data_IF_326928998508
#
_entry.id   IF_326928998508
#
_cell.length_a   1.000
_cell.length_b   1.000
_cell.length_c   1.000
_cell.angle_alpha   90.00
_cell.angle_beta   90.00
_cell.angle_gamma   90.00
#
_symmetry.space_group_name_H-M   'P 1'
#
loop_
_entity.id
_entity.type
_entity.pdbx_description
1 polymer ?
#
# COMPACT_ATOMS: atom_id res chain seq x y z
N UNK A 1 -6.99 16.76 2.13
CA UNK A 1 -7.15 15.18 1.94
C UNK A 1 -7.71 14.65 2.67
N UNK A 2 -8.86 14.45 2.02
CA UNK A 2 -9.69 13.04 3.26
C UNK A 2 -9.32 11.44 2.86
N UNK A 3 -9.45 11.00 3.91
CA UNK A 3 -8.94 9.16 3.91
C UNK A 3 -10.16 8.45 4.58
N UNK A 4 -10.82 7.66 3.83
CA UNK A 4 -11.71 7.10 3.95
C UNK A 4 -11.70 5.41 4.24
N UNK A 5 -11.99 4.62 5.49
CA UNK A 5 -11.88 3.33 5.81
C UNK A 5 -13.03 2.56 5.06
N UNK A 6 -12.32 1.87 3.93
CA UNK A 6 -13.17 0.99 2.73
C UNK A 6 -12.89 -0.63 3.26
N UNK A 7 -13.85 -1.07 3.46
CA UNK A 7 -14.21 -2.74 3.97
C UNK A 7 -14.77 -3.24 3.04
N UNK A 8 -14.18 -3.82 1.74
CA UNK A 8 -14.38 -4.35 1.21
C UNK A 8 -14.13 -6.03 0.22
N UNK A 9 -15.72 -7.05 0.32
CA UNK A 9 -15.49 -8.02 -0.60
C UNK A 9 -14.45 -8.18 -1.50
N UNK A 10 -13.55 -9.42 -1.72
CA UNK A 10 -13.37 -9.80 -2.62
C UNK A 10 -13.99 -9.56 -4.35
N UNK A 11 -14.41 -8.43 -4.30
CA UNK A 11 -15.44 -8.41 -6.29
C UNK A 11 -14.44 -8.05 -6.94
N UNK A 12 -14.44 -8.16 -8.31
CA UNK A 12 -14.09 -7.67 -9.69
C UNK A 12 -14.71 -6.02 -9.96
N UNK A 13 -14.27 -5.63 -8.98
CA UNK A 13 -14.62 -4.19 -9.45
C UNK A 13 -13.43 -3.28 -10.11
N UNK A 14 -11.98 -3.47 -9.65
CA UNK A 14 -10.93 -2.93 -10.55
C UNK A 14 -10.70 -1.87 -10.34
N UNK A 15 -11.01 -1.28 -8.79
CA UNK A 15 -11.56 -0.17 -8.32
C UNK A 15 -10.37 0.99 -8.27
N UNK A 16 -8.87 0.07 -8.38
CA UNK A 16 -7.44 0.98 -8.30
C UNK A 16 -6.82 0.95 -9.69
N UNK A 17 -7.54 0.55 -10.93
CA UNK A 17 -7.15 0.46 -12.07
C UNK A 17 -6.54 2.10 -12.16
N UNK A 18 -7.36 3.05 -12.09
CA UNK A 18 -7.47 4.56 -12.34
C UNK A 18 -5.99 5.18 -11.40
N UNK A 19 -6.15 4.93 -10.39
CA UNK A 19 -4.74 5.11 -9.50
C UNK A 19 -3.48 4.44 -9.82
N UNK A 20 -3.67 3.33 -9.80
CA UNK A 20 -2.46 2.14 -10.19
C UNK A 20 -1.38 2.62 -11.60
N UNK A 21 -2.92 2.94 -13.03
CA UNK A 21 -2.14 3.23 -13.88
C UNK A 21 -2.19 4.83 -14.07
N UNK A 22 -2.55 5.77 -13.25
CA UNK A 22 -1.70 6.99 -13.14
C UNK A 22 -0.43 7.18 -12.29
N UNK A 23 -0.13 6.60 -11.26
CA UNK A 23 1.08 5.47 -10.68
C UNK A 23 2.46 5.05 -11.80
N UNK A 24 1.37 4.41 -12.47
CA UNK A 24 2.49 3.98 -13.36
C UNK A 24 3.30 4.73 -14.38
N UNK A 25 2.27 5.74 -15.09
CA UNK A 25 2.08 7.12 -16.38
C UNK A 25 3.41 7.62 -15.13
N UNK A 26 3.19 8.04 -13.73
CA UNK A 26 4.09 9.07 -13.50
C UNK A 26 5.72 8.51 -13.12
N UNK A 27 5.35 7.16 -12.94
CA UNK A 27 6.69 6.24 -12.56
C UNK A 27 7.59 6.48 -14.09
N UNK A 28 7.07 5.53 -14.98
CA UNK A 28 7.66 5.56 -16.30
C UNK A 28 7.89 7.17 -16.67
N UNK A 29 7.36 8.15 -16.81
CA UNK A 29 7.86 9.36 -17.42
C UNK A 29 8.99 9.70 -16.47
N UNK A 30 8.70 9.65 -15.37
CA UNK A 30 9.81 10.16 -14.25
C UNK A 30 11.20 9.76 -14.38
N UNK A 31 10.57 8.11 -15.10
CA UNK A 31 12.07 7.51 -15.00
C UNK A 31 12.94 8.09 -16.16
N UNK A 32 12.33 7.64 -17.53
CA UNK A 32 12.76 7.89 -19.11
C UNK A 32 12.65 9.51 -19.20
N UNK A 33 12.44 10.43 -18.57
CA UNK A 33 12.63 12.00 -18.89
C UNK A 33 13.46 12.69 -18.33
N UNK A 34 14.09 13.55 -18.70
CA UNK A 34 14.82 14.66 -17.97
C UNK A 34 13.93 16.29 -18.28
N UNK A 35 13.70 16.88 -16.86
CA UNK A 35 13.64 18.61 -17.22
C UNK A 35 14.53 19.16 -17.96
N UNK A 36 14.05 20.17 -18.92
CA UNK A 36 14.87 20.52 -19.54
C UNK A 36 14.46 22.33 -19.38
N UNK A 37 15.10 22.57 -18.13
CA UNK A 37 14.85 24.21 -17.82
C UNK A 37 14.60 24.90 -19.18
N UNK A 38 15.16 25.35 -20.57
CA UNK A 38 15.32 25.73 -21.50
C UNK A 38 13.84 26.05 -21.87
N UNK A 39 13.50 24.96 -22.59
CA UNK A 39 11.60 24.54 -23.29
C UNK A 39 11.10 24.23 -22.28
N UNK A 40 11.07 24.39 -21.14
CA UNK A 40 10.55 24.31 -20.09
C UNK A 40 9.32 22.71 -19.99
N UNK A 41 10.17 21.90 -20.64
CA UNK A 41 9.50 20.53 -21.33
C UNK A 41 10.25 19.32 -20.69
N UNK A 42 9.53 18.18 -20.65
CA UNK A 42 10.09 16.61 -20.13
C UNK A 42 11.03 16.81 -21.73
N UNK A 43 12.10 15.93 -21.67
CA UNK A 43 12.79 15.58 -22.73
C UNK A 43 12.95 14.14 -22.54
N UNK A 44 12.85 13.21 -23.27
CA UNK A 44 12.72 11.23 -23.27
C UNK A 44 14.58 11.35 -23.78
N UNK A 45 15.23 10.27 -22.73
CA UNK A 45 16.06 10.05 -23.19
C UNK A 45 16.36 8.70 -23.69
N UNK A 46 17.81 8.80 -25.10
CA UNK A 46 17.81 8.46 -26.21
C UNK A 46 17.86 7.27 -26.21
N UNK A 47 17.69 6.57 -25.10
CA UNK A 47 17.91 4.77 -24.76
C UNK A 47 16.30 4.34 -24.31
N UNK A 48 15.39 5.56 -24.04
CA UNK A 48 13.75 4.88 -24.04
C UNK A 48 13.38 3.50 -25.01
N UNK A 49 13.10 2.59 -24.18
CA UNK A 49 12.14 1.40 -25.23
C UNK A 49 11.31 1.59 -25.41
N UNK A 50 10.98 1.66 -26.76
CA UNK A 50 9.94 1.88 -27.59
C UNK A 50 8.20 1.47 -26.61
N UNK A 51 8.56 0.33 -26.44
CA UNK A 51 7.46 -0.49 -25.18
C UNK A 51 7.03 0.43 -24.24
N UNK A 52 8.04 1.51 -23.94
CA UNK A 52 7.70 2.27 -22.17
C UNK A 52 6.72 3.52 -23.30
N UNK A 53 7.23 3.59 -24.01
CA UNK A 53 6.21 5.24 -24.95
C UNK A 53 5.07 4.70 -25.54
N UNK A 54 4.55 2.89 -25.71
CA UNK A 54 3.30 2.35 -26.26
C UNK A 54 2.15 2.19 -24.61
N UNK A 55 3.27 1.93 -23.71
CA UNK A 55 2.17 1.54 -22.75
C UNK A 55 1.89 2.85 -22.05
N UNK A 56 2.96 4.03 -21.74
CA UNK A 56 2.67 5.14 -21.60
C UNK A 56 1.19 5.86 -22.23
N UNK A 57 1.40 6.29 -23.60
CA UNK A 57 0.28 6.54 -24.38
C UNK A 57 -1.13 5.53 -24.05
N UNK A 58 -1.19 4.13 -23.90
CA UNK A 58 -2.33 3.32 -23.77
C UNK A 58 -2.31 3.76 -22.39
N UNK A 59 -1.86 4.26 -21.42
CA UNK A 59 -2.15 4.14 -20.71
C UNK A 59 -2.77 5.68 -19.82
N UNK A 60 -2.49 6.72 -20.82
CA UNK A 60 -3.35 7.74 -20.53
C UNK A 60 -4.55 8.17 -21.40
N UNK A 61 -4.50 7.19 -22.93
CA UNK A 61 -5.60 7.19 -23.10
C UNK A 61 -6.57 6.58 -22.58
N UNK A 62 -6.37 5.40 -21.73
CA UNK A 62 -7.30 4.82 -20.78
C UNK A 62 -7.49 5.76 -19.53
N UNK A 63 -6.70 6.63 -18.95
CA UNK A 63 -7.33 7.86 -17.85
C UNK A 63 -8.07 8.63 -19.22
N UNK A 64 -7.92 9.23 -20.17
CA UNK A 64 -8.59 10.22 -20.31
C UNK A 64 -10.00 9.86 -20.76
N UNK A 65 -9.99 8.57 -20.90
CA UNK A 65 -11.36 8.06 -21.45
C UNK A 65 -12.19 8.05 -19.97
N UNK A 66 -11.37 7.68 -19.12
CA UNK A 66 -12.41 6.61 -17.44
C UNK A 66 -12.23 7.46 -16.50
N UNK A 67 -11.16 8.44 -16.53
CA UNK A 67 -11.07 9.00 -14.96
C UNK A 67 -12.05 9.62 -14.46
N UNK A 68 -13.11 10.28 -15.34
CA UNK A 68 -14.02 11.20 -14.89
C UNK A 68 -15.43 10.31 -15.07
N UNK A 69 -15.35 9.07 -15.98
CA UNK A 69 -16.78 8.22 -15.41
C UNK A 69 -16.78 7.16 -14.56
N UNK A 70 -18.26 7.70 -14.41
CA UNK A 70 -18.96 6.90 -13.06
C UNK A 70 -18.77 5.48 -13.06
N UNK A 71 -18.82 4.74 -13.88
CA UNK A 71 -18.35 3.25 -14.23
C UNK A 71 -17.41 2.93 -13.25
N UNK A 72 -16.18 3.52 -13.28
CA UNK A 72 -14.98 2.94 -12.29
C UNK A 72 -15.25 4.23 -11.34
N UNK A 73 -14.87 3.28 -9.86
CA UNK A 73 -14.18 3.91 -8.86
C UNK A 73 -12.83 4.55 -9.04
N UNK A 74 -12.81 5.81 -8.34
CA UNK A 74 -11.37 6.49 -8.12
C UNK A 74 -11.10 6.11 -6.98
N UNK A 75 -10.73 5.21 -6.72
CA UNK A 75 -10.19 4.07 -5.56
C UNK A 75 -8.83 3.96 -5.10
N UNK A 76 -7.87 4.42 -4.32
CA UNK A 76 -6.68 3.83 -4.42
C UNK A 76 -6.69 2.95 -2.88
N UNK A 77 -6.17 2.23 -3.05
CA UNK A 77 -5.18 1.08 -1.84
C UNK A 77 -3.92 2.09 -1.29
N UNK A 78 -4.15 3.16 -0.98
CA UNK A 78 -2.70 3.96 -0.46
C UNK A 78 -2.53 3.20 0.83
N UNK A 79 -3.31 3.19 1.72
CA UNK A 79 -2.54 2.38 2.62
C UNK A 79 -3.65 1.41 2.89
N UNK A 80 -3.03 -0.21 3.84
CA UNK A 80 -3.90 -1.14 3.98
C UNK A 80 -3.78 -1.09 5.67
N UNK A 81 -4.59 -2.20 5.97
CA UNK A 81 -4.30 -2.75 7.42
C UNK A 81 -3.63 -3.79 7.34
N UNK A 82 -2.53 -3.80 8.30
CA UNK A 82 -1.99 -5.18 8.62
C UNK A 82 -2.55 -6.78 8.80
N UNK A 83 -3.90 -6.15 9.29
CA UNK A 83 -4.97 -7.26 10.00
C UNK A 83 -6.21 -7.39 8.60
N UNK A 84 -5.99 -8.76 7.75
CA UNK A 84 -6.58 -9.35 7.01
C UNK A 84 -7.24 -10.68 7.07
N UNK A 85 -7.76 -10.70 8.17
CA UNK A 85 -8.57 -11.74 8.28
C UNK A 85 -8.00 -12.44 9.90
N UNK A 86 -8.64 -13.64 10.49
CA UNK A 86 -8.38 -14.37 11.59
C UNK A 86 -7.57 -14.73 11.73
N UNK A 87 -6.44 -15.14 10.69
CA UNK A 87 -5.16 -16.34 9.89
C UNK A 87 -3.98 -14.53 9.92
N UNK A 88 -4.40 -13.57 10.02
CA UNK A 88 -3.60 -12.52 10.49
C UNK A 88 -3.22 -11.68 11.58
N UNK A 89 -4.34 -11.78 12.22
CA UNK A 89 -4.19 -11.00 13.31
C UNK A 89 -4.02 -12.35 14.90
N UNK A 90 -2.53 -12.48 15.30
CA UNK A 90 -2.15 -13.31 16.42
C UNK A 90 -1.13 -12.94 17.36
N UNK A 91 -1.48 -12.26 18.59
CA UNK A 91 -0.08 -12.56 19.06
C UNK A 91 0.69 -12.83 19.29
N UNK A 92 2.27 -12.68 19.34
CA UNK A 92 3.05 -13.88 18.93
C UNK A 92 4.20 -13.54 20.81
N UNK A 93 5.39 -14.62 21.10
CA UNK A 93 5.55 -14.33 21.65
C UNK A 93 6.83 -13.13 22.14
N UNK A 94 7.04 -12.03 23.19
CA UNK A 94 7.76 -11.43 23.10
C UNK A 94 8.80 -11.84 24.66
N UNK A 95 9.65 -10.77 24.54
CA UNK A 95 10.77 -10.91 26.05
C UNK A 95 10.66 -9.43 26.04
N UNK A 96 10.22 -8.25 25.83
CA UNK A 96 10.49 -6.85 25.59
C UNK A 96 9.60 -6.16 26.02
N UNK A 97 8.80 -5.33 27.06
CA UNK A 97 7.69 -4.58 27.05
C UNK A 97 8.34 -3.11 27.57
N UNK A 98 8.26 -2.14 26.38
CA UNK A 98 8.66 -0.79 27.68
C UNK A 98 7.41 0.35 26.88
N UNK A 99 7.19 1.57 27.37
CA UNK A 99 7.06 2.36 27.51
C UNK A 99 7.64 3.16 26.33
N UNK A 100 7.12 4.08 24.95
CA UNK A 100 7.93 5.02 23.85
C UNK A 100 8.61 6.03 24.22
N UNK A 101 8.73 6.29 26.22
CA UNK A 101 10.26 6.42 26.53
C UNK A 101 10.88 5.92 26.98
N UNK A 102 11.47 4.60 26.50
CA UNK A 102 12.27 3.52 26.75
C UNK A 102 12.00 3.22 28.49
N UNK A 103 11.29 3.49 29.20
CA UNK A 103 10.93 2.50 30.58
C UNK A 103 10.71 1.23 30.52
N UNK A 104 11.09 0.28 30.86
CA UNK A 104 10.87 -0.70 31.06
C UNK A 104 9.52 -1.25 31.83
N UNK A 105 8.93 -1.59 31.41
CA UNK A 105 7.41 -2.24 32.06
C UNK A 105 7.64 -3.67 32.77
N UNK A 106 7.62 -3.14 34.01
CA UNK A 106 7.76 -4.42 34.78
C UNK A 106 6.23 -5.17 35.23
N UNK A 107 6.04 -6.48 34.94
CA UNK A 107 5.41 -7.43 35.22
C UNK A 107 5.89 -8.71 34.26
N UNK A 108 4.02 -9.58 34.33
CA UNK A 108 4.21 -10.71 33.49
C UNK A 108 4.06 -9.91 31.85
N UNK A 109 4.58 -10.90 30.87
CA UNK A 109 4.45 -10.33 29.55
C UNK A 109 3.38 -9.93 28.92
N UNK A 110 2.38 -11.56 29.70
CA UNK A 110 1.36 -11.83 28.86
C UNK A 110 0.31 -10.26 28.87
N UNK A 111 0.50 -9.76 30.19
CA UNK A 111 -0.71 -8.94 30.29
C UNK A 111 -0.84 -7.13 29.85
N UNK A 112 -0.27 -7.53 28.71
CA UNK A 112 0.47 -5.80 27.97
C UNK A 112 -0.88 -5.25 27.26
N UNK A 113 -2.18 -5.72 27.66
CA UNK A 113 -3.24 -5.30 27.12
C UNK A 113 -3.51 -3.78 27.99
N UNK A 114 -3.10 -3.82 29.56
CA UNK A 114 -3.31 -2.74 30.26
C UNK A 114 -2.66 -1.73 29.84
N UNK A 115 -1.68 -1.47 29.11
CA UNK A 115 -0.46 -0.19 29.02
C UNK A 115 -0.62 0.35 28.11
N UNK A 116 -1.54 1.55 27.38
CA UNK A 116 -1.86 1.93 26.09
C UNK A 116 -0.45 2.89 25.90
N UNK A 117 -0.15 2.64 25.07
CA UNK A 117 1.57 3.52 24.62
C UNK A 117 2.73 2.30 25.02
N UNK A 118 2.48 1.36 25.13
CA UNK A 118 3.48 -0.04 24.87
C UNK A 118 4.58 0.03 23.71
N UNK A 119 5.38 -0.44 23.68
CA UNK A 119 6.03 -1.17 22.20
C UNK A 119 6.32 -2.44 23.13
N UNK A 120 6.13 -3.39 22.06
CA UNK A 120 6.11 -5.05 22.55
C UNK A 120 6.98 -5.56 21.61
N UNK A 121 8.15 -6.38 21.73
CA UNK A 121 8.94 -7.26 20.60
C UNK A 121 9.51 -7.93 21.58
N UNK A 122 10.74 -8.50 20.32
CA UNK A 122 12.19 -9.45 21.06
C UNK A 122 13.11 -8.90 20.73
N UNK A 123 13.74 -8.48 21.69
CA UNK A 123 15.60 -8.21 21.56
C UNK A 123 16.05 -9.93 22.11
N UNK A 124 16.80 -9.69 20.79
CA UNK A 124 18.43 -10.96 21.00
C UNK A 124 17.53 -12.00 20.47
N UNK A 125 18.23 -12.94 20.52
CA UNK A 125 17.58 -14.25 20.32
C UNK A 125 16.86 -15.38 21.76
N UNK A 126 15.40 -15.82 21.47
CA UNK A 126 14.90 -16.63 21.68
C UNK A 126 15.16 -18.02 21.63
N UNK A 127 16.01 -18.92 22.36
CA UNK A 127 16.25 -20.20 22.24
C UNK A 127 14.88 -20.81 21.78
N UNK A 128 15.25 -21.94 20.58
CA UNK A 128 14.32 -22.39 19.99
C UNK A 128 13.62 -23.35 20.58
N UNK A 129 13.96 -24.08 21.89
CA UNK A 129 13.50 -24.56 22.76
C UNK A 129 12.05 -23.79 23.74
N UNK A 130 12.76 -22.65 23.97
CA UNK A 130 11.94 -22.15 25.34
C UNK A 130 10.85 -21.14 23.71
N UNK A 131 10.94 -20.70 22.78
CA UNK A 131 10.19 -20.32 21.82
C UNK A 131 9.33 -21.31 21.42
N UNK A 132 9.25 -22.53 21.34
CA UNK A 132 7.90 -23.34 20.74
C UNK A 132 7.64 -23.73 22.37
N UNK A 133 7.78 -23.66 23.76
CA UNK A 133 6.90 -23.99 24.51
C UNK A 133 6.05 -22.17 24.96
N UNK A 134 6.87 -21.15 24.56
CA UNK A 134 5.82 -19.75 24.62
C UNK A 134 5.05 -19.45 23.78
N UNK A 135 5.10 -20.45 22.74
CA UNK A 135 4.20 -20.83 21.36
C UNK A 135 3.00 -21.19 21.77
N UNK A 136 2.81 -22.13 22.72
CA UNK A 136 1.58 -22.76 23.72
C UNK A 136 0.65 -21.44 24.42
N UNK A 137 1.17 -20.63 24.74
CA UNK A 137 0.73 -19.76 25.41
C UNK A 137 -0.16 -18.82 24.96
N UNK A 138 -1.42 -17.76 25.05
CA UNK A 138 -1.81 -17.11 25.10
C UNK A 138 -1.25 -15.88 25.06
N UNK A 139 -0.98 -15.01 23.72
CA UNK A 139 -0.51 -13.65 23.74
C UNK A 139 -1.46 -12.00 23.75
N UNK A 140 -1.15 -11.39 23.95
CA UNK A 140 -2.23 -10.11 23.70
C UNK A 140 -3.78 -11.03 23.82
N UNK A 141 -4.25 -11.84 24.45
CA UNK A 141 -5.20 -12.55 24.26
C UNK A 141 -5.61 -13.21 22.88
N UNK A 142 -4.80 -13.70 22.46
CA UNK A 142 -4.41 -14.57 21.08
C UNK A 142 -3.87 -15.19 20.97
N UNK A 143 -3.88 -16.65 20.53
CA UNK A 143 -3.16 -17.71 20.22
C UNK A 143 -2.35 -16.96 18.90
N UNK A 144 -0.88 -17.76 19.30
CA UNK A 144 -0.01 -17.40 18.09
C UNK A 144 -0.40 -18.18 16.67
N UNK A 145 -0.49 -18.10 15.47
CA UNK A 145 -0.72 -18.61 14.51
C UNK A 145 0.49 -19.65 13.68
N UNK A 146 0.45 -20.97 13.95
CA UNK A 146 1.25 -21.80 13.92
C UNK A 146 1.44 -21.90 12.20
N UNK A 147 0.46 -21.37 11.29
CA UNK A 147 0.69 -21.27 9.66
C UNK A 147 0.12 -20.18 9.38
N UNK A 148 0.97 -19.35 8.99
CA UNK A 148 0.65 -18.25 8.10
C UNK A 148 0.28 -18.66 6.60
N UNK A 149 -1.05 -18.43 6.43
CA UNK A 149 -1.61 -18.67 4.89
C UNK A 149 -1.10 -17.51 3.61
N UNK A 150 -0.87 -16.34 4.34
CA UNK A 150 -0.64 -15.28 3.82
C UNK A 150 -1.62 -13.94 4.02
N UNK A 151 -1.19 -12.65 3.47
CA UNK A 151 -2.27 -11.52 3.66
C UNK A 151 -3.20 -11.70 3.14
N UNK A 152 -3.76 -12.81 1.80
CA UNK A 152 -4.26 -12.72 1.08
C UNK A 152 -5.09 -14.08 1.04
N UNK A 153 -4.71 -14.72 2.12
CA UNK A 153 -5.21 -15.91 2.03
C UNK A 153 -6.79 -16.28 2.38
N UNK A 154 -7.18 -15.49 2.91
CA UNK A 154 -8.80 -15.23 3.80
C UNK A 154 -9.68 -14.75 3.03
N UNK A 155 -10.81 -14.80 2.47
CA UNK A 155 -11.86 -13.89 1.38
C UNK A 155 -12.49 -13.09 1.99
N UNK A 156 -12.35 -12.81 3.48
CA UNK A 156 -13.56 -11.98 4.15
C UNK A 156 -13.56 -10.55 3.83
N UNK A 157 -12.13 -9.97 4.48
CA UNK A 157 -12.20 -8.54 4.41
C UNK A 157 -10.65 -7.84 4.09
N UNK A 158 -10.64 -6.89 3.36
CA UNK A 158 -9.20 -6.26 3.37
C UNK A 158 -9.97 -4.65 3.48
N UNK A 159 -9.05 -4.03 4.79
CA UNK A 159 -9.49 -2.79 5.23
C UNK A 159 -8.25 -1.51 4.55
N UNK A 160 -8.87 -0.92 3.78
CA UNK A 160 -7.66 0.15 3.13
C UNK A 160 -8.61 1.32 3.39
N UNK A 161 -7.16 2.34 3.44
CA UNK A 161 -7.67 3.90 3.15
C UNK A 161 -7.35 4.21 1.88
N UNK A 162 -8.25 4.74 1.82
CA UNK A 162 -9.08 5.57 -0.14
C UNK A 162 -8.95 6.92 0.28
N UNK A 163 -8.74 7.57 -0.76
CA UNK A 163 -8.84 8.91 -1.12
C UNK A 163 -9.38 9.32 -2.71
N UNK A 164 -9.97 9.71 -3.34
CA UNK A 164 -10.86 9.66 -4.25
C UNK A 164 -10.29 11.08 -4.84
N UNK A 165 -9.67 11.72 -4.10
CA UNK A 165 -9.26 13.08 -4.60
C UNK A 165 -7.69 12.96 -4.88
N UNK A 166 -6.84 12.12 -4.18
CA UNK A 166 -5.97 12.04 -4.25
C UNK A 166 -5.34 11.02 -5.88
N UNK A 167 -6.57 10.25 -6.11
CA UNK A 167 -6.77 9.17 -7.45
C UNK A 167 -6.68 10.45 -8.51
N UNK A 168 -7.84 11.08 -8.27
CA UNK A 168 -7.90 12.34 -9.27
C UNK A 168 -6.46 13.25 -9.56
N UNK A 169 -5.99 14.26 -7.78
CA UNK A 169 -4.63 14.47 -8.45
C UNK A 169 -3.45 14.07 -9.08
N UNK A 170 -3.13 12.54 -8.75
CA UNK A 170 -2.51 11.84 -9.28
C UNK A 170 -2.73 11.45 -10.91
N UNK A 171 -3.76 11.42 -11.44
CA UNK A 171 -4.19 11.12 -12.78
C UNK A 171 -3.53 12.50 -13.38
N UNK A 172 -4.42 13.41 -12.67
CA UNK A 172 -4.23 14.96 -13.39
C UNK A 172 -2.49 15.36 -13.24
N UNK A 173 -1.78 15.12 -12.56
CA UNK A 173 -0.02 14.81 -12.56
C UNK A 173 0.23 14.09 -13.83
N UNK A 174 -0.19 12.75 -13.61
CA UNK A 174 0.13 11.96 -14.71
C UNK A 174 -0.22 12.58 -16.20
N UNK A 175 -1.24 12.59 -16.94
CA UNK A 175 -1.54 13.35 -17.92
C UNK A 175 -0.75 15.30 -18.09
N UNK A 176 -0.63 15.66 -17.34
CA UNK A 176 0.13 16.91 -17.48
C UNK A 176 1.58 16.62 -17.84
N UNK A 177 2.21 15.39 -17.33
CA UNK A 177 3.32 14.63 -17.53
C UNK A 177 3.64 14.41 -18.72
N UNK A 178 2.06 13.55 -19.08
CA UNK A 178 2.46 13.08 -20.76
C UNK A 178 2.19 13.99 -21.72
N UNK A 179 1.11 15.46 -21.37
CA UNK A 179 1.57 16.52 -22.46
C UNK A 179 2.35 16.93 -22.77
N UNK A 180 2.90 17.10 -21.46
CA UNK A 180 4.54 17.95 -21.25
C UNK A 180 5.66 17.23 -22.00
N UNK A 181 5.69 16.03 -21.98
CA UNK A 181 6.70 14.85 -22.53
C UNK A 181 6.17 15.10 -23.80
N UNK A 182 5.21 15.71 -24.54
CA UNK A 182 5.01 15.32 -26.46
C UNK A 182 3.89 14.86 -26.31
N UNK A 183 3.35 13.79 -25.31
CA UNK A 183 1.94 13.20 -25.83
C UNK A 183 1.13 13.73 -26.14
N UNK A 184 0.23 13.02 -27.25
CA UNK A 184 -0.87 13.52 -28.00
C UNK A 184 -2.36 12.20 -27.76
N UNK A 185 -3.51 12.75 -27.26
CA UNK A 185 -4.78 12.11 -27.44
C UNK A 185 -4.67 11.30 -28.41
N UNK A 186 -4.93 9.71 -28.09
CA UNK A 186 -5.63 9.34 -30.05
C UNK A 186 -7.34 8.93 -29.39
N UNK A 187 -8.20 9.33 -29.77
CA UNK A 187 -9.46 9.39 -29.96
C UNK A 187 -9.48 7.99 -30.72
N UNK A 188 -9.17 6.96 -30.62
CA UNK A 188 -9.53 5.71 -31.15
C UNK A 188 -11.20 5.33 -30.70
#
# INVERSE_FOLDING_TARGET
MRFELFIVNRERYGEDRLFTTAMAINALISTWTVYNEKTKSLIWDDDTPAEVHTVIEKSANFLINNVLDSSLKPWNAFFSGSIKGPTTYGGYPVNRVEFFNGTVIPGDLHDVHYYPHATLGVEGIIPEELYQELFKEEWEGHMPIPVFHGFNSYPDYWPFWCSEAYTYVTSLLALAKFQNAGGKYDPQ
#
